data_IF_208247985310
#
_entry.id   IF_208247985310
#
_cell.length_a   1.000
_cell.length_b   1.000
_cell.length_c   1.000
_cell.angle_alpha   90.00
_cell.angle_beta   90.00
_cell.angle_gamma   90.00
#
_symmetry.space_group_name_H-M   'P 1'
#
loop_
_entity.id
_entity.type
_entity.pdbx_description
1 polymer ?
#
# COMPACT_ATOMS: atom_id res chain seq x y z
N UNK A 1 3.60 -1.46 -20.50
CA UNK A 1 4.76 -1.87 -19.75
C UNK A 1 4.60 -0.71 -18.24
N UNK A 2 4.31 -0.85 -17.46
CA UNK A 2 3.33 -0.34 -16.12
C UNK A 2 5.09 0.68 -15.70
N UNK A 3 4.94 2.30 -15.72
CA UNK A 3 6.44 2.95 -15.40
C UNK A 3 6.06 3.60 -13.91
N UNK A 4 7.48 2.96 -12.91
CA UNK A 4 7.38 3.42 -11.94
C UNK A 4 7.31 4.89 -11.18
N UNK A 5 6.48 5.74 -10.97
CA UNK A 5 6.95 6.93 -10.62
C UNK A 5 7.94 7.41 -9.82
N UNK A 6 7.41 6.92 -8.26
CA UNK A 6 8.21 6.10 -6.64
C UNK A 6 7.97 4.93 -5.98
N UNK A 7 9.26 4.12 -5.25
CA UNK A 7 8.97 3.14 -4.70
C UNK A 7 9.36 3.34 -3.24
N UNK A 8 9.04 2.52 -2.57
CA UNK A 8 9.68 2.28 -0.99
C UNK A 8 9.65 0.73 -0.56
N UNK A 9 10.34 0.18 -0.24
CA UNK A 9 10.57 -0.66 0.47
C UNK A 9 10.43 -0.67 1.94
N UNK A 10 9.63 -1.82 2.44
CA UNK A 10 10.21 -2.01 4.31
C UNK A 10 9.57 -3.16 4.66
N UNK A 11 10.78 -3.26 5.15
CA UNK A 11 10.90 -4.81 5.90
C UNK A 11 10.57 -4.77 7.38
N UNK A 12 9.40 -5.38 7.44
CA UNK A 12 8.60 -5.60 8.62
C UNK A 12 9.01 -7.36 9.24
N UNK A 13 9.50 -7.44 10.44
CA UNK A 13 9.52 -8.56 10.51
C UNK A 13 10.65 -9.48 9.36
N UNK A 14 9.62 -10.46 9.24
CA UNK A 14 9.92 -11.64 7.36
C UNK A 14 9.05 -11.49 6.62
N UNK A 15 8.62 -10.02 6.93
CA UNK A 15 7.61 -9.68 5.55
C UNK A 15 8.46 -8.32 4.90
N UNK A 16 8.37 -8.44 3.34
CA UNK A 16 8.60 -7.43 3.02
C UNK A 16 7.24 -6.80 2.13
N UNK A 17 7.44 -5.84 2.18
CA UNK A 17 6.52 -4.66 1.79
C UNK A 17 6.91 -3.98 0.65
N UNK A 18 6.28 -4.21 -0.81
CA UNK A 18 6.75 -2.84 -1.84
C UNK A 18 5.61 -2.14 -2.40
N UNK A 19 5.93 -0.65 -1.98
CA UNK A 19 4.67 0.20 -2.06
C UNK A 19 5.14 1.52 -3.08
N UNK A 20 4.56 0.88 -4.37
CA UNK A 20 5.10 1.52 -5.68
C UNK A 20 3.65 2.61 -6.27
N UNK A 21 4.48 3.58 -6.31
CA UNK A 21 3.12 4.68 -7.36
C UNK A 21 3.29 4.17 -8.35
N UNK A 22 3.11 4.10 -9.60
CA UNK A 22 2.93 3.64 -10.78
C UNK A 22 2.03 3.93 -11.61
N UNK A 23 2.30 4.49 -12.98
CA UNK A 23 1.35 4.60 -14.34
C UNK A 23 1.68 4.00 -15.65
N UNK A 24 0.44 3.68 -16.39
CA UNK A 24 0.24 3.48 -17.51
C UNK A 24 -0.75 3.73 -18.57
N UNK A 25 -0.87 3.02 -19.52
CA UNK A 25 -1.77 4.03 -20.68
C UNK A 25 -3.15 4.15 -19.68
N UNK A 26 -3.32 3.34 -18.51
CA UNK A 26 -5.34 3.73 -18.42
C UNK A 26 -4.98 4.54 -17.00
N UNK A 27 -3.73 5.37 -16.92
CA UNK A 27 -4.14 5.99 -15.56
C UNK A 27 -2.63 5.52 -14.68
N UNK A 28 -2.63 6.55 -13.35
CA UNK A 28 -1.97 6.14 -12.65
C UNK A 28 -2.63 5.22 -11.04
N UNK A 29 -1.54 4.63 -10.36
CA UNK A 29 -2.12 3.89 -9.35
C UNK A 29 -1.07 3.20 -8.42
N UNK A 30 -1.53 3.08 -7.21
CA UNK A 30 -0.30 2.88 -6.19
C UNK A 30 -0.62 1.02 -6.21
N UNK A 31 0.32 0.48 -6.40
CA UNK A 31 0.70 -1.14 -5.89
C UNK A 31 1.56 -1.64 -4.94
N UNK A 32 0.60 -2.24 -3.81
CA UNK A 32 1.45 -2.49 -2.92
C UNK A 32 2.05 -3.96 -2.72
N UNK A 33 2.60 -4.32 -2.66
CA UNK A 33 2.92 -5.95 -2.44
C UNK A 33 3.36 -6.48 -1.26
N UNK A 34 3.16 -7.39 -0.66
CA UNK A 34 3.56 -8.08 0.27
C UNK A 34 4.39 -9.58 0.32
N UNK A 35 5.39 -9.95 0.18
CA UNK A 35 6.03 -10.70 0.33
C UNK A 35 6.43 -11.54 2.03
N UNK A 36 5.87 -12.66 1.66
CA UNK A 36 6.15 -13.80 3.11
C UNK A 36 6.43 -14.85 2.85
N UNK A 37 7.76 -15.92 3.11
CA UNK A 37 7.62 -17.35 3.10
C UNK A 37 7.66 -17.31 1.56
N UNK A 38 8.14 -16.81 0.18
CA UNK A 38 8.19 -16.92 -1.06
C UNK A 38 6.78 -16.89 -1.89
N UNK A 39 5.69 -16.23 -0.56
CA UNK A 39 4.12 -15.66 -1.19
C UNK A 39 4.17 -14.41 -1.53
N UNK A 40 3.72 -13.89 -2.40
CA UNK A 40 3.58 -12.70 -2.77
C UNK A 40 2.35 -11.94 -3.17
N UNK A 41 1.74 -11.49 -2.56
CA UNK A 41 0.25 -10.71 -2.51
C UNK A 41 0.25 -9.39 -2.66
N UNK A 42 -0.41 -8.93 -3.86
CA UNK A 42 -0.41 -7.80 -4.43
C UNK A 42 -2.26 -6.94 -4.45
N UNK A 43 -2.02 -5.75 -3.76
CA UNK A 43 -3.14 -5.17 -4.10
C UNK A 43 -2.79 -3.42 -5.13
N UNK A 44 -3.81 -3.45 -5.70
CA UNK A 44 -4.45 -2.11 -6.43
C UNK A 44 -4.83 -1.17 -5.81
N UNK A 45 -4.46 0.00 -6.04
CA UNK A 45 -5.80 1.45 -5.58
C UNK A 45 -5.58 1.91 -6.59
N UNK A 46 -6.43 2.45 -7.28
CA UNK A 46 -6.39 3.67 -8.17
C UNK A 46 -6.41 4.77 -7.47
N UNK A 47 -5.61 5.60 -8.48
CA UNK A 47 -5.10 7.09 -8.10
C UNK A 47 -5.77 8.43 -7.38
N UNK A 48 -7.14 8.12 -7.87
CA UNK A 48 -8.29 8.26 -7.33
C UNK A 48 -8.80 8.27 -6.49
N UNK A 49 -8.74 7.09 -5.78
CA UNK A 49 -9.17 6.63 -3.83
C UNK A 49 -7.89 6.39 -3.06
N UNK A 50 -6.53 7.26 -3.50
CA UNK A 50 -5.23 6.91 -2.75
C UNK A 50 -5.40 7.93 -1.35
N UNK A 51 -6.36 8.82 -1.04
CA UNK A 51 -6.43 9.48 -0.17
C UNK A 51 -7.74 9.12 0.67
N UNK A 52 -8.56 8.69 0.25
CA UNK A 52 -9.34 7.80 1.19
C UNK A 52 -9.14 6.47 1.53
N UNK A 53 -7.86 5.99 0.78
CA UNK A 53 -7.58 4.76 1.25
C UNK A 53 -6.72 4.84 2.55
N UNK A 54 -5.75 5.77 2.51
CA UNK A 54 -5.02 6.40 3.20
C UNK A 54 -5.58 6.95 4.40
N UNK A 55 -7.12 7.70 4.55
CA UNK A 55 -7.04 8.15 5.58
C UNK A 55 -8.12 6.82 6.38
N UNK A 56 -8.66 5.99 5.49
CA UNK A 56 -9.28 4.67 6.30
C UNK A 56 -8.06 4.20 7.27
N UNK A 57 -7.30 3.33 6.63
CA UNK A 57 -5.97 2.83 7.45
C UNK A 57 -5.59 3.74 8.77
N UNK A 58 -5.34 5.40 8.78
CA UNK A 58 -5.13 6.50 9.58
C UNK A 58 -6.44 6.29 10.86
N UNK A 59 -7.74 5.83 10.16
CA UNK A 59 -8.79 6.09 11.10
C UNK A 59 -8.72 4.80 12.07
N UNK A 60 -8.39 3.58 11.46
CA UNK A 60 -8.58 2.29 11.68
C UNK A 60 -6.99 2.21 12.86
N UNK A 61 -6.21 3.07 12.46
CA UNK A 61 -4.92 3.16 13.75
C UNK A 61 -5.28 4.09 14.48
N UNK A 62 -6.12 5.17 14.39
CA UNK A 62 -6.32 6.06 15.49
C UNK A 62 -7.54 5.22 16.12
N UNK A 63 -8.49 4.53 15.92
CA UNK A 63 -9.58 3.49 16.85
C UNK A 63 -9.07 2.81 17.95
N UNK A 64 -7.79 2.09 17.13
CA UNK A 64 -7.43 1.34 18.02
C UNK A 64 -6.28 2.02 19.27
N UNK A 65 -6.12 3.27 19.37
CA UNK A 65 -5.59 3.96 20.85
C UNK A 65 -6.61 4.39 21.60
N UNK A 66 -8.08 4.86 21.26
CA UNK A 66 -8.83 5.39 21.89
C UNK A 66 -9.61 4.13 23.02
N UNK A 67 -9.33 2.72 22.24
CA UNK A 67 -10.56 1.48 22.77
C UNK A 67 -9.71 0.80 23.91
N UNK A 68 -8.32 1.59 25.06
CA UNK A 68 -8.37 0.89 25.77
C UNK A 68 -7.97 1.89 27.53
N UNK A 69 -9.60 3.08 27.64
CA UNK A 69 -9.62 3.51 28.67
C UNK A 69 -11.26 2.91 29.32
#
# INVERSE_FOLDING_TARGET
MDNIIEAKEVQIERKHFYVEFRENDRGRFLRITEEAHGRRNTIIVPSTGTNEFTAAIEDVLGATQHASA
#
